data_IF_470374168981
#
_entry.id   IF_470374168981
#
_cell.length_a   1.000
_cell.length_b   1.000
_cell.length_c   1.000
_cell.angle_alpha   90.00
_cell.angle_beta   90.00
_cell.angle_gamma   90.00
#
_symmetry.space_group_name_H-M   'P 1'
#
loop_
_entity.id
_entity.type
_entity.pdbx_description
1 polymer ?
#
# COMPACT_ATOMS: atom_id res chain seq x y z
N UNK A 1 21.79 -0.83 0.84
CA UNK A 1 20.98 0.15 0.48
C UNK A 1 20.95 -0.03 -1.25
N UNK A 2 19.91 0.54 -2.26
CA UNK A 2 19.93 0.61 -3.50
C UNK A 2 19.17 1.67 -3.52
N UNK A 3 19.64 3.24 -4.19
CA UNK A 3 18.54 3.98 -4.53
C UNK A 3 18.13 4.13 -5.47
N UNK A 4 16.88 4.33 -6.20
CA UNK A 4 15.85 4.19 -7.56
C UNK A 4 15.83 5.17 -8.03
N UNK A 5 16.32 6.62 -7.14
CA UNK A 5 16.43 7.59 -8.01
C UNK A 5 17.16 8.29 -7.98
N UNK A 6 18.11 9.18 -8.92
CA UNK A 6 19.34 10.15 -8.69
C UNK A 6 18.54 11.49 -9.43
N UNK A 7 19.18 12.74 -8.80
CA UNK A 7 18.93 13.97 -9.73
C UNK A 7 19.76 14.82 -9.00
N UNK A 8 20.40 15.92 -9.82
CA UNK A 8 21.04 17.31 -9.21
C UNK A 8 20.85 18.55 -9.47
N UNK A 9 20.71 18.91 -7.70
CA UNK A 9 20.49 20.48 -7.49
C UNK A 9 21.46 21.29 -8.23
N UNK A 10 21.28 21.98 -8.97
CA UNK A 10 22.29 23.23 -9.46
C UNK A 10 21.85 24.54 -8.40
N UNK A 11 23.01 25.34 -8.05
CA UNK A 11 22.71 26.40 -7.56
C UNK A 11 24.05 27.57 -8.01
N UNK A 12 24.07 29.06 -8.17
CA UNK A 12 24.69 29.49 -7.79
C UNK A 12 25.55 30.56 -6.84
N UNK A 13 25.06 30.11 -5.57
CA UNK A 13 25.74 30.27 -4.33
C UNK A 13 25.38 29.10 -3.49
N UNK A 14 26.52 29.34 -2.03
CA UNK A 14 25.83 28.23 -1.20
C UNK A 14 24.42 28.36 -0.85
N UNK A 15 24.14 29.61 -0.02
CA UNK A 15 23.14 29.69 0.28
C UNK A 15 21.29 29.10 -0.81
N UNK A 16 21.86 29.49 -2.14
CA UNK A 16 20.47 29.41 -2.67
C UNK A 16 20.85 27.40 -2.86
N UNK A 17 21.93 26.96 -3.12
CA UNK A 17 22.04 25.74 -2.88
C UNK A 17 21.32 25.23 -1.75
N UNK A 18 21.52 25.40 -0.42
CA UNK A 18 21.16 25.08 1.16
C UNK A 18 19.56 25.48 0.73
N UNK A 19 19.20 26.66 0.16
CA UNK A 19 17.58 26.65 0.41
C UNK A 19 16.75 25.31 -1.09
N UNK A 20 17.70 25.13 -1.87
CA UNK A 20 16.82 23.84 -2.59
C UNK A 20 17.33 22.78 -2.41
N UNK A 21 18.03 22.64 -1.36
CA UNK A 21 18.11 21.32 -1.02
C UNK A 21 17.58 20.87 0.20
N UNK A 22 17.04 22.46 1.08
CA UNK A 22 16.08 22.00 1.76
C UNK A 22 14.37 21.77 1.58
N UNK A 23 14.42 22.27 0.27
CA UNK A 23 13.15 22.00 -0.43
C UNK A 23 13.38 20.34 -1.07
N UNK A 24 14.20 19.79 -1.45
CA UNK A 24 14.25 18.69 -2.19
C UNK A 24 14.12 17.55 -1.10
N UNK A 25 14.85 18.14 0.20
CA UNK A 25 14.86 16.73 1.89
C UNK A 25 13.31 16.53 1.89
N UNK A 26 12.44 17.68 1.88
CA UNK A 26 10.85 17.78 2.07
C UNK A 26 10.27 16.88 1.24
N UNK A 27 10.45 17.07 0.07
CA UNK A 27 9.90 15.58 -1.11
C UNK A 27 10.63 14.65 -0.98
N UNK A 28 11.83 14.17 -0.36
CA UNK A 28 12.07 12.68 0.25
C UNK A 28 13.16 12.59 -0.27
N UNK A 29 13.81 13.64 -0.53
CA UNK A 29 15.61 13.22 -1.46
C UNK A 29 16.38 13.45 -0.13
N UNK A 30 17.57 12.98 -0.77
CA UNK A 30 18.83 12.87 0.14
C UNK A 30 20.34 13.64 -0.37
N UNK A 31 20.82 14.17 0.40
CA UNK A 31 22.28 14.05 -0.29
C UNK A 31 23.05 12.96 -0.76
N UNK A 32 23.61 13.07 -2.08
CA UNK A 32 24.38 11.92 -2.23
C UNK A 32 25.60 11.82 -2.37
N UNK A 33 26.57 12.40 -1.19
CA UNK A 33 28.16 12.57 -1.02
C UNK A 33 28.08 14.17 -0.75
N UNK A 34 29.49 14.73 -1.15
CA UNK A 34 29.50 15.98 -0.99
C UNK A 34 29.54 16.98 -1.71
N UNK A 35 29.02 18.43 -1.70
CA UNK A 35 28.64 19.03 -3.25
C UNK A 35 29.59 19.43 -4.16
N UNK A 36 29.76 19.82 -5.07
CA UNK A 36 31.10 19.56 -5.99
C UNK A 36 30.55 21.46 -6.86
N UNK A 37 31.66 22.08 -6.27
CA UNK A 37 32.34 23.08 -7.19
C UNK A 37 32.46 23.12 -8.59
N UNK A 38 31.23 23.30 -9.87
CA UNK A 38 32.11 23.05 -11.23
C UNK A 38 32.38 24.46 -12.02
N UNK A 39 32.24 25.70 -11.44
CA UNK A 39 32.73 26.53 -11.29
C UNK A 39 32.63 27.71 -10.41
N UNK A 40 33.53 28.89 -10.44
CA UNK A 40 33.12 29.91 -9.23
C UNK A 40 31.71 30.39 -9.07
N UNK A 41 30.96 29.99 -9.99
CA UNK A 41 29.19 30.48 -9.98
C UNK A 41 28.57 29.00 -10.46
N UNK A 42 28.70 27.94 -10.06
CA UNK A 42 27.89 26.76 -10.15
C UNK A 42 28.77 25.88 -8.61
N UNK A 43 27.15 25.56 -8.22
CA UNK A 43 27.95 24.58 -7.52
C UNK A 43 26.81 23.27 -7.31
N UNK A 44 26.65 22.12 -7.73
CA UNK A 44 26.33 21.31 -7.47
C UNK A 44 26.04 19.80 -6.71
N UNK A 45 25.12 19.33 -5.99
CA UNK A 45 24.72 18.09 -5.10
C UNK A 45 24.24 17.22 -5.50
N UNK A 46 24.71 16.18 -5.90
CA UNK A 46 23.92 14.89 -6.11
C UNK A 46 22.77 14.37 -4.84
N UNK A 47 21.98 14.15 -5.88
CA UNK A 47 20.47 13.90 -4.69
C UNK A 47 19.89 12.56 -4.98
N UNK A 48 19.70 11.36 -4.11
CA UNK A 48 19.10 10.17 -4.42
C UNK A 48 17.88 9.99 -3.50
N UNK A 49 17.01 9.24 -4.18
CA UNK A 49 15.60 8.55 -3.15
C UNK A 49 15.91 6.91 -3.39
N UNK A 50 15.10 6.42 -1.72
CA UNK A 50 15.05 5.22 -2.05
C UNK A 50 13.22 4.83 -2.62
N UNK A 51 12.39 5.89 -2.64
CA UNK A 51 11.50 5.55 -2.68
C UNK A 51 10.35 7.02 -3.67
N UNK A 52 9.24 6.73 -3.42
CA UNK A 52 8.33 7.94 -4.21
C UNK A 52 8.42 9.53 -4.25
N UNK A 53 9.37 9.78 -5.20
CA UNK A 53 9.13 11.26 -5.06
C UNK A 53 8.11 12.15 -5.62
N UNK A 54 7.38 13.13 -4.72
CA UNK A 54 6.75 14.12 -5.56
C UNK A 54 6.60 15.34 -5.82
N UNK A 55 8.17 15.54 -6.31
CA UNK A 55 9.00 16.11 -7.54
C UNK A 55 8.87 15.65 -9.01
N UNK A 56 8.86 15.58 -10.02
CA UNK A 56 8.95 15.01 -10.86
C UNK A 56 10.80 15.06 -11.19
N UNK A 57 11.32 14.35 -11.84
CA UNK A 57 12.89 14.60 -12.19
C UNK A 57 12.52 14.92 -14.02
N UNK A 58 12.60 16.37 -13.82
CA UNK A 58 12.84 16.73 -15.13
C UNK A 58 13.90 16.80 -15.89
N UNK A 59 14.41 15.48 -16.63
CA UNK A 59 15.09 15.74 -17.71
C UNK A 59 14.55 16.22 -19.14
N UNK A 60 15.28 17.71 -19.08
CA UNK A 60 15.22 18.51 -20.44
C UNK A 60 16.16 17.55 -20.88
N UNK A 61 15.99 16.59 -22.42
CA UNK A 61 16.78 16.65 -23.81
C UNK A 61 17.06 17.86 -23.79
N UNK A 62 18.53 18.51 -25.35
CA UNK A 62 18.46 19.63 -25.81
C UNK A 62 17.53 19.68 -26.93
N UNK A 63 16.70 18.99 -27.44
CA UNK A 63 16.27 18.94 -28.04
C UNK A 63 14.62 18.64 -28.28
N UNK A 64 13.65 19.56 -27.60
CA UNK A 64 12.37 19.88 -27.95
C UNK A 64 11.32 19.22 -27.59
N UNK A 65 11.53 18.05 -26.71
CA UNK A 65 10.09 17.23 -26.32
C UNK A 65 10.52 16.68 -24.95
N UNK A 66 10.10 17.06 -24.55
CA UNK A 66 10.21 16.32 -22.70
C UNK A 66 9.05 15.87 -22.73
N UNK A 67 9.87 14.26 -22.28
CA UNK A 67 9.25 13.25 -22.23
C UNK A 67 9.12 13.24 -20.33
N UNK A 68 7.59 13.63 -20.07
CA UNK A 68 7.60 13.47 -18.58
C UNK A 68 7.33 12.21 -18.25
N UNK A 69 8.34 11.57 -17.46
CA UNK A 69 7.78 11.11 -16.75
C UNK A 69 7.13 10.91 -15.65
N UNK A 70 5.55 11.29 -15.92
CA UNK A 70 5.04 11.52 -14.43
C UNK A 70 4.52 10.25 -13.97
N UNK A 71 4.98 9.25 -13.00
CA UNK A 71 4.93 8.20 -12.05
C UNK A 71 3.54 8.70 -11.62
N UNK A 72 2.82 9.69 -11.50
CA UNK A 72 1.66 9.72 -10.77
C UNK A 72 0.17 9.31 -11.79
N UNK A 73 0.31 8.28 -12.37
CA UNK A 73 -0.61 7.67 -13.26
C UNK A 73 -0.90 6.57 -12.34
N UNK A 74 -2.52 6.00 -11.95
CA UNK A 74 -2.88 4.75 -11.55
C UNK A 74 -2.57 3.57 -12.54
N UNK A 75 -1.96 2.74 -11.92
CA UNK A 75 -1.93 1.44 -12.41
C UNK A 75 -2.52 1.02 -13.62
N UNK A 76 -1.85 0.52 -14.73
CA UNK A 76 -2.94 0.69 -15.65
C UNK A 76 -3.72 -1.22 -15.12
N UNK A 77 -2.97 -1.92 -14.61
CA UNK A 77 -3.34 -3.39 -13.95
C UNK A 77 -2.29 -3.24 -12.89
N UNK A 78 -3.28 -4.61 -12.23
CA UNK A 78 -3.02 -5.00 -11.12
C UNK A 78 -2.12 -6.69 -10.55
N UNK A 79 -1.22 -6.82 -10.39
CA UNK A 79 -0.93 -8.30 -9.66
C UNK A 79 -2.10 -8.44 -8.07
N UNK A 80 -2.66 -9.21 -7.86
CA UNK A 80 -3.58 -9.16 -6.99
C UNK A 80 -3.03 -10.60 -6.23
N UNK A 81 -2.82 -10.00 -4.88
CA UNK A 81 -2.61 -10.95 -3.87
C UNK A 81 -3.66 -11.21 -2.83
N UNK A 82 -4.33 -12.37 -2.53
CA UNK A 82 -5.29 -13.13 -1.68
C UNK A 82 -4.89 -12.72 -0.20
N UNK A 83 -5.22 -12.29 0.47
CA UNK A 83 -4.89 -12.51 2.11
C UNK A 83 -6.17 -13.25 2.75
N UNK A 84 -6.05 -14.32 3.29
CA UNK A 84 -6.33 -15.52 4.12
C UNK A 84 -6.54 -16.34 5.07
N UNK A 85 -7.66 -16.79 5.83
CA UNK A 85 -6.97 -17.47 7.16
C UNK A 85 -7.14 -16.71 8.39
N UNK A 86 -6.67 -16.54 9.46
CA UNK A 86 -7.27 -16.18 10.79
C UNK A 86 -6.20 -15.04 11.09
N UNK A 87 -6.42 -14.92 12.62
CA UNK A 87 -5.56 -13.42 13.41
C UNK A 87 -4.63 -13.20 12.87
N UNK A 88 -3.48 -14.20 12.64
CA UNK A 88 -1.99 -13.48 12.43
C UNK A 88 -2.07 -13.76 10.96
N UNK A 89 -3.16 -13.83 10.27
CA UNK A 89 -3.10 -13.02 8.85
C UNK A 89 -3.54 -11.93 8.55
N UNK A 90 -4.21 -11.47 9.37
CA UNK A 90 -4.58 -10.01 9.29
C UNK A 90 -4.07 -8.50 10.38
N UNK A 91 -4.52 -8.05 10.73
CA UNK A 91 -4.00 -6.72 11.74
C UNK A 91 -4.50 -6.62 12.96
N UNK A 92 -3.28 -7.92 13.59
CA UNK A 92 -3.63 -8.48 14.89
C UNK A 92 -2.33 -8.13 15.88
N UNK A 93 -1.62 -6.91 14.87
CA UNK A 93 -0.05 -6.17 15.36
C UNK A 93 -0.68 -4.86 16.41
N UNK A 94 -0.44 -5.26 18.05
CA UNK A 94 -1.45 -3.97 18.96
C UNK A 94 -0.49 -2.39 18.94
N UNK A 95 1.04 -2.65 18.34
CA UNK A 95 1.94 -1.79 18.02
C UNK A 95 1.27 -1.06 17.88
N UNK A 96 1.85 0.37 17.98
CA UNK A 96 1.15 2.12 17.44
C UNK A 96 1.74 2.17 15.92
N UNK A 97 0.83 2.28 15.26
CA UNK A 97 0.69 2.33 13.54
C UNK A 97 1.68 3.63 13.28
N UNK A 98 2.67 3.67 12.34
CA UNK A 98 3.36 4.56 11.56
C UNK A 98 2.87 5.04 10.40
N UNK A 99 1.97 6.03 9.76
CA UNK A 99 1.73 5.88 8.83
C UNK A 99 2.16 7.06 8.16
N UNK A 100 3.21 7.78 9.18
CA UNK A 100 4.51 8.43 8.38
C UNK A 100 5.50 7.89 7.75
N UNK A 101 5.66 6.65 8.16
CA UNK A 101 6.69 6.04 7.72
C UNK A 101 6.59 4.54 7.24
N UNK A 102 6.83 3.19 8.14
CA UNK A 102 6.82 1.69 7.49
C UNK A 102 4.98 1.95 6.94
N UNK A 103 4.41 2.20 8.21
CA UNK A 103 2.75 1.78 7.10
C UNK A 103 2.16 3.12 6.25
N UNK A 104 2.98 3.72 6.43
CA UNK A 104 2.53 4.57 4.77
C UNK A 104 1.91 4.19 3.60
N UNK A 105 0.93 4.64 3.46
CA UNK A 105 0.41 3.92 1.87
C UNK A 105 1.29 4.29 0.97
N UNK A 106 0.88 3.52 -0.27
CA UNK A 106 1.75 3.36 -1.40
C UNK A 106 0.28 3.63 -2.79
N UNK A 107 0.70 4.86 -3.44
CA UNK A 107 -0.41 5.04 -4.68
C UNK A 107 -0.44 3.94 -5.48
N UNK A 108 0.08 3.12 -5.39
CA UNK A 108 0.31 2.13 -6.54
C UNK A 108 0.04 0.54 -5.60
N UNK A 109 -0.36 0.52 -4.49
CA UNK A 109 -0.85 -0.54 -3.47
C UNK A 109 -2.37 -0.46 -2.98
N UNK A 110 -3.52 -0.76 -3.62
CA UNK A 110 -4.58 -0.98 -3.04
C UNK A 110 -5.04 -2.07 -2.48
N UNK A 111 -6.42 -1.85 -2.37
CA UNK A 111 -7.25 -3.12 -1.65
C UNK A 111 -8.50 -3.23 -1.92
N UNK A 112 -9.43 -4.28 -2.06
CA UNK A 112 -10.97 -4.16 -1.59
C UNK A 112 -11.32 -4.06 -0.86
N UNK A 113 -12.19 -2.75 -0.88
CA UNK A 113 -13.32 -2.40 0.23
C UNK A 113 -13.95 -3.32 0.48
N UNK A 114 -13.89 -3.67 2.10
CA UNK A 114 -15.19 -3.97 2.84
C UNK A 114 -16.35 -3.37 4.00
N UNK A 115 -15.30 -2.19 4.36
CA UNK A 115 -15.81 -1.51 5.31
C UNK A 115 -17.21 -0.32 4.52
N UNK A 116 -17.80 0.39 5.23
CA UNK A 116 -18.58 1.45 4.88
C UNK A 116 -17.80 2.74 4.31
N UNK A 117 -16.86 3.02 4.94
CA UNK A 117 -15.58 3.43 4.66
C UNK A 117 -14.40 3.59 4.65
N UNK A 118 -13.72 4.52 3.52
CA UNK A 118 -11.98 3.98 3.62
C UNK A 118 -10.98 3.82 4.85
N UNK A 119 -11.16 4.70 5.63
CA UNK A 119 -11.13 5.06 7.16
C UNK A 119 -11.63 5.18 7.97
N UNK A 120 -11.55 4.99 9.35
CA UNK A 120 -12.30 5.57 10.35
C UNK A 120 -12.92 7.11 10.04
N UNK A 121 -14.51 7.32 9.88
CA UNK A 121 -14.48 8.86 9.20
C UNK A 121 -14.24 9.26 8.36
N UNK A 122 -13.55 8.54 7.60
CA UNK A 122 -12.59 8.75 5.60
C UNK A 122 -14.00 8.76 4.85
N UNK A 123 -13.79 8.62 3.70
CA UNK A 123 -14.43 8.76 2.00
C UNK A 123 -15.52 7.40 2.39
N UNK A 124 -16.85 7.84 1.76
CA UNK A 124 -17.61 5.85 1.91
C UNK A 124 -16.57 5.27 0.52
N UNK A 125 -16.84 4.24 0.64
CA UNK A 125 -16.82 3.21 -0.32
C UNK A 125 -17.97 1.78 -0.04
N UNK A 126 -17.78 1.42 -1.39
CA UNK A 126 -18.64 0.26 -1.32
C UNK A 126 -17.72 -1.15 -1.53
N UNK A 127 -18.79 -2.57 -1.29
CA UNK A 127 -18.08 -3.70 -1.02
C UNK A 127 -17.79 -4.00 -2.19
N UNK A 128 -15.97 -4.38 -2.43
CA UNK A 128 -14.85 -4.99 -3.35
C UNK A 128 -14.93 -3.08 -4.23
N UNK A 129 -15.03 -2.04 -4.23
CA UNK A 129 -14.28 -0.51 -4.39
C UNK A 129 -12.73 -0.58 -4.29
N UNK A 130 -12.41 -0.58 -5.07
CA UNK A 130 -10.55 -0.10 -5.25
C UNK A 130 -10.27 0.60 -4.48
N UNK A 131 -9.55 0.73 -3.20
CA UNK A 131 -9.17 1.87 -2.37
C UNK A 131 -7.78 1.60 -1.85
N UNK A 132 -7.31 2.69 -1.58
CA UNK A 132 -5.85 2.94 -0.90
C UNK A 132 -5.75 1.78 0.07
N UNK A 133 -4.58 0.69 0.26
CA UNK A 133 -4.17 -0.16 1.44
C UNK A 133 -3.42 0.57 2.26
N UNK A 134 -3.81 0.79 3.28
CA UNK A 134 -3.03 0.95 4.67
C UNK A 134 -2.74 -0.31 5.54
N UNK A 135 -2.12 0.10 7.10
CA UNK A 135 -1.65 -1.07 7.92
C UNK A 135 -2.79 -1.64 8.45
N UNK A 136 -4.13 -1.35 8.13
CA UNK A 136 -5.61 -1.89 8.74
C UNK A 136 -6.36 -2.56 7.62
N UNK A 137 -6.15 -3.71 6.83
CA UNK A 137 -6.43 -3.71 5.66
C UNK A 137 -8.47 -4.48 6.19
N UNK A 138 -9.19 -4.31 4.80
CA UNK A 138 -10.00 -4.40 4.95
C UNK A 138 -10.74 -6.08 4.88
N UNK A 139 -10.46 -6.70 5.87
CA UNK A 139 -10.41 -8.35 6.50
C UNK A 139 -11.92 -8.11 6.75
N UNK A 140 -12.24 -9.77 6.58
CA UNK A 140 -13.66 -10.30 7.33
C UNK A 140 -14.27 -9.21 8.79
N UNK A 141 -13.30 -9.33 9.82
CA UNK A 141 -13.46 -8.71 10.85
C UNK A 141 -12.31 -7.43 10.66
N UNK A 142 -13.41 -5.89 11.33
CA UNK A 142 -13.17 -5.38 11.62
C UNK A 142 -12.11 -4.64 12.61
N UNK A 143 -10.89 -4.41 12.36
CA UNK A 143 -9.74 -3.97 13.46
C UNK A 143 -9.44 -2.70 13.58
N UNK A 144 -10.18 -2.18 12.77
CA UNK A 144 -10.11 -0.31 12.73
C UNK A 144 -10.20 0.78 13.77
N UNK A 145 -11.44 -0.46 14.85
CA UNK A 145 -11.47 0.28 15.98
C UNK A 145 -11.24 0.07 17.81
N UNK A 146 -9.88 -0.99 17.53
CA UNK A 146 -9.31 -1.37 18.13
C UNK A 146 -7.96 -0.79 18.03
N UNK A 147 -7.61 0.95 18.72
CA UNK A 147 -6.46 1.44 18.21
C UNK A 147 -5.51 1.46 19.24
N UNK A 148 -4.73 1.66 19.52
CA UNK A 148 -3.48 1.36 20.53
C UNK A 148 -3.80 2.93 21.58
N UNK A 149 -3.71 2.92 22.83
CA UNK A 149 -3.72 4.46 23.76
C UNK A 149 -3.37 5.09 23.34
N UNK A 150 -2.05 5.52 22.37
CA UNK A 150 -1.58 6.53 22.12
C UNK A 150 -1.74 7.16 20.89
N UNK A 151 -2.10 6.53 20.02
CA UNK A 151 -3.05 6.69 18.95
C UNK A 151 -3.57 8.05 18.48
N UNK A 152 -2.35 8.75 17.34
CA UNK A 152 -3.34 9.92 17.17
C UNK A 152 -5.17 9.23 15.98
N UNK A 153 -5.36 10.43 15.52
CA UNK A 153 -6.64 9.39 14.54
C UNK A 153 -6.22 9.18 13.34
N UNK A 154 -5.07 9.36 12.49
CA UNK A 154 -4.15 8.60 11.47
C UNK A 154 -3.84 7.37 12.02
N UNK A 155 -3.55 6.88 13.31
CA UNK A 155 -3.06 6.27 13.83
C UNK A 155 -4.43 4.57 14.23
N UNK A 156 -5.29 5.10 13.82
CA UNK A 156 -6.43 4.14 14.01
C UNK A 156 -6.05 2.12 13.92
N UNK A 157 -6.79 1.80 15.06
CA UNK A 157 -6.66 0.10 14.88
C UNK A 157 -5.42 -0.47 15.03
N UNK A 158 -5.06 -2.15 14.49
CA UNK A 158 -4.00 -2.75 15.06
C UNK A 158 -3.63 -2.73 13.38
N UNK A 159 -1.92 -3.19 13.32
CA UNK A 159 -1.12 -3.41 12.41
C UNK A 159 -1.19 -4.89 11.61
N UNK A 160 -1.36 -5.18 10.47
CA UNK A 160 -1.18 -6.57 9.33
C UNK A 160 -0.39 -5.83 8.64
N UNK A 161 0.23 -7.43 8.31
CA UNK A 161 1.16 -7.61 7.25
C UNK A 161 1.26 -7.23 5.72
N UNK A 162 -0.35 -7.45 5.02
CA UNK A 162 -0.21 -7.52 4.12
C UNK A 162 0.22 -5.92 3.39
N UNK A 163 -0.26 -4.86 3.43
CA UNK A 163 0.58 -3.79 3.52
C UNK A 163 2.30 -3.76 2.84
N UNK A 164 2.76 -4.28 4.38
CA UNK A 164 4.14 -4.58 3.72
C UNK A 164 5.06 -5.76 3.19
N UNK A 165 3.90 -6.41 2.90
CA UNK A 165 4.14 -7.90 1.76
C UNK A 165 3.92 -7.06 0.35
N UNK A 166 3.18 -6.51 0.51
CA UNK A 166 3.06 -5.05 -1.34
C UNK A 166 3.79 -4.30 -1.27
N UNK A 167 4.46 -3.57 -0.41
CA UNK A 167 5.84 -2.93 -0.28
C UNK A 167 6.92 -3.38 -0.63
N UNK A 168 6.83 -4.59 -0.22
CA UNK A 168 8.60 -5.61 -0.60
C UNK A 168 8.27 -6.08 -1.99
N UNK A 169 7.20 -6.21 -2.51
CA UNK A 169 6.86 -7.03 -3.86
C UNK A 169 6.77 -6.17 -4.60
N UNK A 170 6.47 -4.57 -4.33
CA UNK A 170 6.11 -3.44 -5.83
C UNK A 170 7.60 -3.34 -6.57
N UNK A 171 8.89 -3.33 -5.66
CA UNK A 171 10.18 -3.13 -6.41
C UNK A 171 10.44 -4.07 -7.56
N UNK A 172 9.63 -5.00 -7.80
CA UNK A 172 9.79 -6.47 -8.71
C UNK A 172 8.53 -6.50 -9.46
N UNK A 173 7.65 -5.68 -9.73
CA UNK A 173 6.87 -5.64 -10.44
C UNK A 173 7.11 -4.10 -11.97
N UNK A 174 6.36 -4.47 -12.96
CA UNK A 174 6.34 -3.34 -14.02
C UNK A 174 6.16 -1.95 -13.68
N UNK A 175 6.65 -0.59 -13.66
CA UNK A 175 6.24 0.77 -13.11
C UNK A 175 5.13 1.10 -13.78
N UNK A 176 4.71 0.08 -14.55
CA UNK A 176 3.02 0.95 -14.70
C UNK A 176 2.05 -0.07 -13.99
N UNK A 177 2.72 -0.84 -13.51
CA UNK A 177 1.58 -2.23 -12.39
C UNK A 177 1.65 -1.91 -11.23
N UNK A 178 0.38 -2.14 -10.72
CA UNK A 178 0.08 -1.71 -8.99
C UNK A 178 -0.14 -3.50 -8.14
N UNK A 179 -0.01 -3.25 -6.85
CA UNK A 179 -0.57 -4.70 -6.24
C UNK A 179 -2.10 -4.37 -5.91
N UNK A 180 -2.77 -5.43 -6.05
CA UNK A 180 -4.23 -5.51 -5.29
C UNK A 180 -4.57 -6.37 -4.38
N UNK A 181 -4.58 -5.88 -3.15
CA UNK A 181 -4.31 -6.93 -2.00
C UNK A 181 -6.23 -6.91 -1.73
N UNK A 182 -6.39 -8.68 -1.55
CA UNK A 182 -7.95 -9.06 -1.67
C UNK A 182 -7.91 -9.84 -0.16
N UNK A 183 -8.44 -8.79 0.89
CA UNK A 183 -8.09 -9.01 2.69
C UNK A 183 -9.49 -9.66 2.78
N UNK A 184 -9.24 -11.09 3.33
CA UNK A 184 -10.22 -12.23 3.78
C UNK A 184 -10.26 -13.18 4.75
N UNK A 185 -8.95 -12.60 5.44
CA UNK A 185 -8.96 -13.20 6.59
C UNK A 185 -9.95 -12.67 7.68
N UNK A 186 -10.10 -13.73 9.46
CA UNK A 186 -11.50 -13.50 10.11
C UNK A 186 -10.38 -14.46 11.64
N UNK A 187 -10.35 -13.28 12.51
CA UNK A 187 -9.78 -13.64 13.83
C UNK A 187 -10.55 -15.23 14.42
N UNK A 188 -9.93 -16.14 15.02
CA UNK A 188 -10.63 -17.07 15.54
C UNK A 188 -11.11 -18.17 14.65
N UNK A 189 -11.13 -17.58 13.58
CA UNK A 189 -11.50 -19.13 12.45
C UNK A 189 -11.12 -20.32 12.66
N UNK A 190 -11.86 -21.18 12.20
CA UNK A 190 -11.37 -22.58 12.42
C UNK A 190 -11.85 -23.40 11.05
N UNK A 191 -11.41 -24.58 10.86
CA UNK A 191 -11.84 -25.89 9.98
C UNK A 191 -12.69 -26.41 10.73
N UNK A 192 -12.74 -26.74 12.06
CA UNK A 192 -13.58 -28.19 12.49
C UNK A 192 -14.59 -27.45 14.07
N UNK A 193 -13.87 -25.94 13.86
CA UNK A 193 -14.81 -24.87 15.28
C UNK A 193 -15.65 -23.93 14.40
N UNK A 194 -16.01 -22.98 15.33
CA UNK A 194 -16.34 -21.84 14.62
C UNK A 194 -18.25 -21.65 14.03
N UNK A 195 -18.95 -20.90 14.06
CA UNK A 195 -20.17 -20.26 13.58
C UNK A 195 -20.08 -20.42 12.43
N UNK A 196 -20.75 -20.84 11.10
CA UNK A 196 -20.92 -20.72 9.75
C UNK A 196 -21.22 -19.26 9.05
N UNK A 197 -21.95 -18.70 9.85
CA UNK A 197 -22.25 -17.22 9.84
C UNK A 197 -22.98 -17.00 8.49
N UNK A 198 -22.88 -16.09 7.45
CA UNK A 198 -23.85 -15.77 6.14
C UNK A 198 -23.28 -15.58 5.14
N UNK A 199 -23.45 -15.37 4.00
CA UNK A 199 -22.18 -14.89 2.44
C UNK A 199 -23.59 -13.91 2.07
N UNK A 200 -23.48 -13.52 1.37
CA UNK A 200 -24.48 -12.04 0.65
C UNK A 200 -23.30 -11.58 -0.39
N UNK A 201 -23.43 -11.47 -1.59
CA UNK A 201 -22.95 -10.85 -3.03
C UNK A 201 -22.79 -9.32 -2.81
N UNK A 202 -23.19 -8.87 -2.24
CA UNK A 202 -23.56 -7.20 -2.04
C UNK A 202 -22.48 -6.65 -0.75
N UNK A 203 -21.94 -7.79 0.00
CA UNK A 203 -21.35 -7.51 1.76
C UNK A 203 -20.33 -8.58 1.91
N UNK A 204 -20.12 -9.46 0.91
CA UNK A 204 -19.32 -10.70 1.59
C UNK A 204 -19.66 -11.72 3.01
N UNK A 205 -18.74 -12.06 3.33
CA UNK A 205 -19.12 -13.14 4.72
C UNK A 205 -19.42 -12.06 5.80
N UNK A 206 -20.34 -12.57 6.57
CA UNK A 206 -20.74 -11.67 7.85
C UNK A 206 -19.80 -12.12 8.57
N UNK A 207 -20.06 -10.79 9.44
CA UNK A 207 -18.69 -10.32 10.59
C UNK A 207 -18.68 -11.91 12.11
N UNK A 208 -19.69 -12.99 11.69
CA UNK A 208 -20.04 -14.07 12.88
C UNK A 208 -19.74 -15.07 11.99
N UNK A 209 -19.43 -15.07 10.58
CA UNK A 209 -18.52 -16.37 9.95
C UNK A 209 -17.04 -16.64 9.99
N UNK A 210 -17.25 -17.54 11.18
CA UNK A 210 -16.16 -18.43 11.60
C UNK A 210 -15.48 -19.90 11.12
N UNK A 211 -16.52 -19.97 10.22
CA UNK A 211 -15.95 -21.42 9.71
C UNK A 211 -15.33 -21.35 8.67
N UNK A 212 -13.95 -22.06 8.30
CA UNK A 212 -13.16 -22.08 6.65
C UNK A 212 -14.31 -23.92 6.08
N UNK A 213 -14.08 -23.81 4.68
CA UNK A 213 -14.58 -24.88 4.06
C UNK A 213 -14.74 -24.87 3.12
N UNK A 214 -14.98 -25.53 2.26
CA UNK A 214 -15.70 -25.89 1.09
C UNK A 214 -17.64 -24.77 0.99
N UNK A 215 -17.84 -24.18 0.47
CA UNK A 215 -19.22 -23.59 0.24
C UNK A 215 -19.66 -22.91 1.78
N UNK A 216 -18.77 -22.84 2.51
CA UNK A 216 -18.53 -21.59 3.58
C UNK A 216 -18.71 -20.36 3.34
N UNK A 217 -19.41 -19.39 4.33
CA UNK A 217 -19.28 -18.18 3.96
C UNK A 217 -17.70 -17.53 3.35
N UNK A 218 -16.76 -17.53 4.81
CA UNK A 218 -15.27 -17.36 4.15
C UNK A 218 -14.66 -17.88 2.88
N UNK A 219 -14.78 -19.51 2.48
CA UNK A 219 -14.59 -19.48 1.43
C UNK A 219 -14.88 -18.60 -0.06
N UNK A 220 -16.65 -18.86 0.29
CA UNK A 220 -17.30 -18.37 -0.85
C UNK A 220 -16.65 -17.17 -0.89
N UNK A 221 -16.44 -15.63 0.51
CA UNK A 221 -15.55 -14.43 0.54
C UNK A 221 -14.77 -14.47 -0.18
N UNK A 222 -13.35 -15.10 -0.17
CA UNK A 222 -12.34 -15.51 -0.67
C UNK A 222 -12.28 -15.66 -1.91
N UNK A 223 -13.16 -16.71 -2.64
CA UNK A 223 -13.22 -16.75 -4.03
C UNK A 223 -13.90 -15.53 -4.81
N UNK A 224 -15.07 -14.89 -4.32
CA UNK A 224 -15.58 -14.04 -4.96
C UNK A 224 -14.89 -12.98 -5.27
N UNK A 225 -14.03 -12.42 -3.88
CA UNK A 225 -13.74 -10.95 -3.92
C UNK A 225 -12.21 -11.26 -5.06
N UNK A 226 -11.40 -12.27 -4.94
CA UNK A 226 -10.42 -12.59 -6.11
C UNK A 226 -11.01 -12.50 -7.39
N UNK A 227 -12.23 -13.15 -7.59
CA UNK A 227 -12.85 -13.09 -8.80
C UNK A 227 -12.68 -11.54 -9.10
N UNK A 228 -13.42 -11.02 -8.27
CA UNK A 228 -14.40 -9.43 -8.46
C UNK A 228 -12.77 -8.87 -8.45
N UNK A 229 -11.50 -8.99 -8.38
CA UNK A 229 -10.41 -7.99 -8.21
C UNK A 229 -9.92 -8.22 -9.50
N UNK A 230 -10.10 -9.99 -10.14
CA UNK A 230 -9.03 -10.17 -11.41
C UNK A 230 -9.96 -9.60 -12.57
N UNK A 231 -11.34 -9.50 -12.54
CA UNK A 231 -12.54 -9.32 -12.95
C UNK A 231 -12.53 -7.36 -13.56
N UNK A 232 -12.03 -7.17 -12.71
CA UNK A 232 -11.86 -5.35 -12.37
C UNK A 232 -10.81 -4.71 -13.39
N UNK A 233 -10.15 -5.82 -14.24
CA UNK A 233 -9.40 -5.59 -15.14
C UNK A 233 -8.69 -6.54 -16.20
N UNK A 234 -9.17 -7.20 -17.09
CA UNK A 234 -8.53 -8.37 -17.59
C UNK A 234 -7.00 -8.76 -17.53
N UNK A 235 -6.30 -7.32 -17.56
CA UNK A 235 -4.91 -7.78 -17.57
C UNK A 235 -4.35 -7.74 -16.18
N UNK A 236 -5.35 -7.84 -14.99
CA UNK A 236 -5.10 -8.12 -13.91
C UNK A 236 -4.79 -10.25 -13.80
N UNK A 237 -3.00 -9.72 -12.48
CA UNK A 237 -2.74 -11.58 -12.57
C UNK A 237 -2.54 -12.00 -10.77
N UNK A 238 -3.68 -12.77 -10.72
CA UNK A 238 -3.73 -13.58 -9.38
C UNK A 238 -1.85 -14.38 -9.44
N UNK A 239 -0.83 -13.53 -8.50
CA UNK A 239 0.21 -13.84 -8.19
C UNK A 239 0.61 -14.88 -7.18
N UNK A 240 -0.43 -14.78 -5.74
CA UNK A 240 0.11 -15.65 -5.00
C UNK A 240 -1.39 -15.37 -3.62
N UNK A 241 -1.79 -16.83 -3.19
CA UNK A 241 -2.86 -16.21 -1.78
C UNK A 241 -2.01 -16.72 -0.34
N UNK A 242 -1.75 -15.47 0.04
CA UNK A 242 -1.04 -15.47 1.24
C UNK A 242 -1.86 -16.30 2.73
N UNK A 243 -1.58 -17.86 2.70
CA UNK A 243 -2.81 -18.32 4.10
C UNK A 243 -1.97 -18.67 5.71
N UNK A 244 -2.49 -17.65 6.48
CA UNK A 244 -2.09 -17.87 7.95
C UNK A 244 -3.08 -18.45 8.43
N UNK A 245 -3.21 -19.46 9.14
CA UNK A 245 -4.48 -20.11 9.74
C UNK A 245 -3.73 -22.02 10.56
N UNK A 246 -3.86 -21.86 11.69
CA UNK A 246 -4.33 -23.58 12.04
C UNK A 246 -4.07 -23.26 13.39
N UNK A 247 -4.27 -21.87 14.21
CA UNK A 247 -4.02 -22.16 15.94
C UNK A 247 -5.82 -22.51 16.47
N UNK A 248 -6.55 -22.37 15.60
CA UNK A 248 -7.73 -23.31 16.64
C UNK A 248 -8.54 -24.31 15.72
#
# INVERSE_FOLDING_TARGET
MAFKHYDVVRAASPSDLAKRLTQKLKEGWQPFGSPVAITPYTLMQAIAAEGDVTTPVVVKPSDGEGAVISTTSNPEYYFVVALAGQSNGMAYGEGLPLPETYDRPDPRIKQLARRSTVTPGGASCNYNDIIPADHCLHDVQDLSKFSHPKASAAQYGCVGQGLHIAKKLLPFIPANAGILLVPCCRGGSAFLAGDEGTFSESTGASETSARWGVDKPLYKDLLTRTQAALKANPKNILLAVVWMQGEF
#
